data_IF_978230143089
#
_entry.id   IF_978230143089
#
_cell.length_a   1.000
_cell.length_b   1.000
_cell.length_c   1.000
_cell.angle_alpha   90.00
_cell.angle_beta   90.00
_cell.angle_gamma   90.00
#
_symmetry.space_group_name_H-M   'P 1'
#
loop_
_entity.id
_entity.type
_entity.pdbx_description
1 polymer ?
#
# COMPACT_ATOMS: atom_id res chain seq x y z
N UNK A 1 -10.42 8.38 -17.78
CA UNK A 1 -10.98 8.16 -16.89
C UNK A 1 -11.29 9.08 -15.40
N UNK A 2 -12.46 9.30 -14.55
CA UNK A 2 -12.49 10.11 -13.33
C UNK A 2 -11.45 9.08 -12.53
N UNK A 3 -10.59 9.53 -11.59
CA UNK A 3 -10.03 8.67 -10.72
C UNK A 3 -10.60 9.49 -9.46
N UNK A 4 -11.07 7.79 -8.66
CA UNK A 4 -12.01 7.14 -7.55
C UNK A 4 -10.37 6.81 -6.83
N UNK A 5 -10.39 7.92 -5.70
CA UNK A 5 -9.33 7.86 -4.76
C UNK A 5 -10.29 7.44 -3.16
N UNK A 6 -9.54 6.23 -2.38
CA UNK A 6 -9.34 6.29 -1.15
C UNK A 6 -7.84 6.56 -0.43
N UNK A 7 -7.93 7.35 0.50
CA UNK A 7 -6.68 7.30 1.49
C UNK A 7 -6.39 6.35 2.30
N UNK A 8 -5.72 6.22 2.84
CA UNK A 8 -5.48 5.23 4.18
C UNK A 8 -4.35 5.19 4.60
N UNK A 9 -3.89 6.33 5.80
CA UNK A 9 -2.95 6.45 6.58
C UNK A 9 -2.76 5.33 8.39
N UNK A 10 -1.65 5.11 8.43
CA UNK A 10 -1.31 4.25 9.42
C UNK A 10 -1.62 4.72 11.21
N UNK A 11 -1.46 6.57 10.87
CA UNK A 11 -1.55 6.81 12.60
C UNK A 11 -2.12 8.68 12.37
N UNK A 12 -3.02 9.15 13.38
CA UNK A 12 -3.39 10.57 13.21
C UNK A 12 -1.95 11.45 13.40
N UNK A 13 -0.68 11.01 14.06
CA UNK A 13 0.24 11.90 13.77
C UNK A 13 1.16 11.82 12.13
N UNK A 14 0.74 11.14 11.33
CA UNK A 14 0.91 11.39 10.24
C UNK A 14 0.20 12.35 9.38
N UNK A 15 -1.14 13.00 9.99
CA UNK A 15 -2.02 13.88 8.86
C UNK A 15 -1.32 14.96 8.68
N UNK A 16 -0.16 15.80 9.68
CA UNK A 16 0.05 16.89 9.02
C UNK A 16 1.06 16.91 7.99
N UNK A 17 2.07 15.78 7.65
CA UNK A 17 2.46 15.74 6.55
C UNK A 17 2.05 15.28 5.06
N UNK A 18 0.64 15.01 5.51
CA UNK A 18 -0.58 14.76 4.62
C UNK A 18 -1.07 16.78 3.63
N UNK A 19 -0.86 17.23 4.22
CA UNK A 19 -1.69 18.89 4.53
C UNK A 19 -1.46 19.35 2.87
N UNK A 20 0.21 19.26 2.54
CA UNK A 20 -0.17 19.99 0.92
C UNK A 20 0.00 19.00 -0.07
N UNK A 21 -0.23 17.90 0.23
CA UNK A 21 -0.80 17.10 -0.72
C UNK A 21 -2.77 17.24 -0.56
N UNK A 22 -3.18 17.18 0.11
CA UNK A 22 -4.30 17.23 0.84
C UNK A 22 -5.22 18.87 -0.31
N UNK A 23 -4.32 19.59 -0.18
CA UNK A 23 -4.54 21.03 -0.69
C UNK A 23 -4.40 21.04 -1.76
N UNK A 24 -3.06 20.13 -3.07
CA UNK A 24 -3.08 19.57 -3.72
C UNK A 24 -4.37 18.78 -4.74
N UNK A 25 -4.95 18.01 -3.79
CA UNK A 25 -6.12 17.18 -3.91
C UNK A 25 -7.36 17.27 -3.91
N UNK A 26 -7.69 18.84 -3.42
CA UNK A 26 -8.61 19.52 -3.32
C UNK A 26 -9.00 20.16 -4.58
N UNK A 27 -7.94 20.75 -5.50
CA UNK A 27 -8.17 21.27 -6.56
C UNK A 27 -8.95 20.52 -7.61
N UNK A 28 -8.43 19.33 -7.75
CA UNK A 28 -9.12 18.60 -8.78
C UNK A 28 -9.84 17.91 -8.04
N UNK A 29 -10.60 17.62 -7.10
CA UNK A 29 -11.46 17.51 -6.42
C UNK A 29 -12.53 18.41 -6.94
N UNK A 30 -12.54 19.95 -6.82
CA UNK A 30 -13.04 21.13 -7.12
C UNK A 30 -13.67 21.22 -8.36
N UNK A 31 -12.48 20.90 -9.04
CA UNK A 31 -12.78 20.92 -10.65
C UNK A 31 -13.62 19.33 -11.40
N UNK A 32 -13.65 18.56 -10.32
CA UNK A 32 -14.63 17.35 -10.97
C UNK A 32 -13.42 16.25 -11.34
N UNK A 33 -12.20 16.02 -11.76
CA UNK A 33 -11.20 15.05 -12.40
C UNK A 33 -11.06 14.49 -11.32
N UNK A 34 -11.34 14.40 -9.85
CA UNK A 34 -10.58 13.24 -8.71
C UNK A 34 -11.85 13.46 -7.92
N UNK A 35 -12.69 11.78 -7.69
CA UNK A 35 -13.62 11.50 -6.45
C UNK A 35 -12.64 11.79 -5.29
N UNK A 36 -12.77 11.57 -4.11
CA UNK A 36 -12.24 11.26 -3.08
C UNK A 36 -13.40 10.27 -2.14
N UNK A 37 -13.18 9.35 -2.57
CA UNK A 37 -14.55 8.14 -1.59
C UNK A 37 -14.23 8.34 -0.08
N UNK A 38 -13.41 7.92 0.49
CA UNK A 38 -13.11 7.38 1.88
C UNK A 38 -11.41 8.42 2.21
N UNK A 39 -11.62 8.41 3.91
CA UNK A 39 -10.24 9.27 4.36
C UNK A 39 -9.98 8.12 5.33
N UNK A 40 -9.01 7.19 5.28
CA UNK A 40 -9.24 6.46 6.69
C UNK A 40 -7.77 6.62 7.77
N UNK A 41 -8.07 6.48 8.79
CA UNK A 41 -7.17 6.09 9.80
C UNK A 41 -6.79 5.12 10.80
N UNK A 42 -6.40 4.20 9.89
CA UNK A 42 -6.43 2.61 10.36
C UNK A 42 -4.87 2.26 10.07
N UNK A 43 -4.54 1.71 11.57
CA UNK A 43 -3.36 0.50 11.65
C UNK A 43 -3.44 -0.73 11.11
N UNK A 44 -2.64 -1.14 10.18
CA UNK A 44 -2.36 -2.24 9.67
C UNK A 44 -2.04 -3.04 10.79
N UNK A 45 -1.40 -2.97 11.85
CA UNK A 45 -0.64 -3.30 13.06
C UNK A 45 -1.62 -3.70 14.38
N UNK A 46 -2.36 -2.87 14.40
CA UNK A 46 -3.74 -2.62 15.58
C UNK A 46 -5.36 -2.59 15.03
N UNK A 47 -5.28 -2.68 13.63
CA UNK A 47 -6.56 -3.11 13.07
C UNK A 47 -6.61 -4.20 11.78
N UNK A 48 -5.77 -4.84 12.08
CA UNK A 48 -5.66 -5.82 10.19
C UNK A 48 -6.78 -6.35 9.74
N UNK A 49 -7.58 -6.59 10.67
CA UNK A 49 -8.83 -7.11 10.01
C UNK A 49 -10.05 -6.13 9.66
N UNK A 50 -10.13 -5.04 10.24
CA UNK A 50 -10.70 -4.05 9.88
C UNK A 50 -10.04 -3.05 8.95
N UNK A 51 -9.01 -3.31 8.31
CA UNK A 51 -8.39 -2.44 7.33
C UNK A 51 -7.94 -3.08 5.68
N UNK A 52 -8.20 -4.76 6.16
CA UNK A 52 -8.46 -5.41 5.18
C UNK A 52 -9.87 -5.59 4.96
N UNK A 53 -10.75 -5.20 5.59
CA UNK A 53 -12.02 -5.09 5.26
C UNK A 53 -12.80 -4.06 4.65
N UNK A 54 -12.27 -2.66 5.09
CA UNK A 54 -12.19 -1.38 4.65
C UNK A 54 -11.80 -1.63 3.41
N UNK A 55 -10.60 -2.07 2.50
CA UNK A 55 -10.45 -2.44 1.35
C UNK A 55 -11.22 -3.30 0.48
N UNK A 56 -11.37 -4.22 0.90
CA UNK A 56 -12.69 -5.24 0.51
C UNK A 56 -14.05 -4.17 -0.19
N UNK A 57 -14.31 -3.49 0.87
CA UNK A 57 -15.55 -2.65 0.62
C UNK A 57 -15.69 -1.48 -0.49
N UNK A 58 -14.17 -1.17 -0.25
CA UNK A 58 -14.03 0.31 -0.93
C UNK A 58 -13.71 -0.41 -2.58
N UNK A 59 -13.41 -1.27 -3.03
CA UNK A 59 -13.64 -2.32 -4.08
C UNK A 59 -14.39 -2.55 -4.95
N UNK A 60 -14.94 -3.76 -4.16
CA UNK A 60 -16.25 -4.20 -4.46
C UNK A 60 -17.30 -3.31 -4.57
N UNK A 61 -17.74 -2.47 -3.52
CA UNK A 61 -18.96 -1.79 -3.02
C UNK A 61 -19.34 -0.66 -3.60
N UNK A 62 -17.44 0.21 -3.36
CA UNK A 62 -17.61 2.34 -3.73
C UNK A 62 -16.72 1.98 -4.67
N UNK A 63 -16.22 1.25 -5.86
CA UNK A 63 -15.56 1.50 -6.89
C UNK A 63 -14.67 2.38 -6.69
N UNK A 64 -13.32 2.29 -6.05
CA UNK A 64 -12.30 2.88 -5.89
C UNK A 64 -11.44 2.01 -7.07
N UNK A 65 -10.13 3.40 -7.52
CA UNK A 65 -9.78 2.47 -8.49
C UNK A 65 -8.39 3.18 -8.02
N UNK A 66 -8.28 3.77 -7.05
CA UNK A 66 -6.89 4.41 -6.97
C UNK A 66 -6.83 4.30 -4.99
N UNK A 67 -5.39 3.84 -4.14
CA UNK A 67 -5.57 3.98 -3.38
C UNK A 67 -4.31 4.68 -2.92
N UNK A 68 -4.11 5.78 -2.15
CA UNK A 68 -3.03 6.60 -1.50
C UNK A 68 -2.72 6.05 0.12
N UNK A 69 -1.74 5.21 0.25
CA UNK A 69 -1.29 4.45 1.15
C UNK A 69 -0.06 5.04 2.20
N UNK A 70 -0.28 5.23 3.30
CA UNK A 70 1.15 5.73 3.96
C UNK A 70 1.75 5.42 5.34
N UNK A 71 2.17 4.67 5.76
CA UNK A 71 2.58 4.73 7.09
C UNK A 71 4.21 4.79 7.53
N UNK A 72 4.39 5.61 8.51
CA UNK A 72 6.07 5.45 8.91
C UNK A 72 6.64 4.33 9.63
N UNK A 73 8.07 3.89 9.84
CA UNK A 73 8.50 3.02 10.56
C UNK A 73 8.04 1.56 9.30
N UNK A 74 7.89 0.81 10.24
CA UNK A 74 7.70 -0.51 9.20
C UNK A 74 6.88 -0.57 8.82
N UNK A 75 6.28 0.25 7.60
CA UNK A 75 5.17 0.00 6.69
C UNK A 75 4.98 -1.02 5.90
N UNK A 76 4.52 -2.07 6.82
CA UNK A 76 3.78 -3.04 6.40
C UNK A 76 2.46 -2.45 5.53
N UNK A 77 1.54 -1.36 5.82
CA UNK A 77 0.22 -0.75 5.90
C UNK A 77 0.26 -0.98 4.09
N UNK A 78 1.10 -0.52 3.54
CA UNK A 78 1.29 -0.56 2.36
C UNK A 78 1.53 -1.82 1.35
N UNK A 79 2.44 -2.77 1.49
CA UNK A 79 2.94 -3.84 0.94
C UNK A 79 1.74 -5.29 1.33
N UNK A 80 1.15 -4.75 2.52
CA UNK A 80 -0.52 -5.76 2.54
C UNK A 80 -1.37 -5.84 1.93
N UNK A 81 -1.90 -4.07 1.59
CA UNK A 81 -2.90 -3.92 1.13
C UNK A 81 -2.76 -4.29 -0.61
N UNK A 82 -1.37 -4.19 -1.00
CA UNK A 82 -0.92 -4.32 -2.39
C UNK A 82 -0.89 -5.53 -2.48
N UNK A 83 -0.81 -6.94 -1.40
CA UNK A 83 -0.84 -8.33 -1.21
C UNK A 83 -2.03 -8.85 -1.29
N UNK A 84 -2.88 -8.28 -0.37
CA UNK A 84 -4.18 -8.63 -0.13
C UNK A 84 -4.76 -7.84 -1.90
N UNK A 85 -4.99 -7.02 -2.77
CA UNK A 85 -5.36 -6.84 -4.05
C UNK A 85 -4.88 -8.12 -4.84
N UNK A 86 -3.59 -8.27 -4.96
CA UNK A 86 -3.05 -9.21 -5.61
C UNK A 86 -3.64 -10.69 -5.52
N UNK A 87 -3.01 -11.05 -4.38
CA UNK A 87 -3.06 -12.61 -3.95
C UNK A 87 -4.33 -13.39 -3.53
N UNK A 88 -4.84 -12.25 -3.03
CA UNK A 88 -6.64 -12.30 -2.45
C UNK A 88 -7.57 -11.59 -3.35
N UNK A 89 -7.92 -10.85 -3.83
CA UNK A 89 -8.70 -10.55 -4.28
C UNK A 89 -8.80 -10.60 -5.79
N UNK A 90 -7.68 -10.49 -6.33
CA UNK A 90 -7.33 -10.69 -7.63
C UNK A 90 -7.58 -9.78 -8.29
N UNK A 91 -7.21 -8.83 -8.20
CA UNK A 91 -7.41 -7.15 -8.43
C UNK A 91 -6.25 -6.88 -9.48
N UNK A 92 -6.29 -6.47 -10.24
CA UNK A 92 -5.22 -5.74 -11.68
C UNK A 92 -5.37 -4.28 -11.68
N UNK A 93 -6.81 -3.89 -11.08
CA UNK A 93 -7.00 -2.37 -11.91
C UNK A 93 -6.85 -1.24 -10.53
N UNK A 94 -6.81 -1.63 -9.57
CA UNK A 94 -6.66 -0.75 -8.81
C UNK A 94 -5.25 -0.44 -8.17
N UNK A 95 -4.61 0.44 -8.40
CA UNK A 95 -3.68 1.11 -8.05
C UNK A 95 -3.16 1.66 -6.97
N UNK A 96 -2.08 1.25 -6.21
CA UNK A 96 -1.60 1.65 -5.04
C UNK A 96 -0.46 2.53 -5.04
N UNK A 97 -0.42 3.78 -4.66
CA UNK A 97 0.09 4.60 -4.54
C UNK A 97 0.98 4.45 -3.01
N UNK A 98 1.96 4.52 -2.63
CA UNK A 98 2.60 4.63 -1.70
C UNK A 98 3.35 6.06 -1.15
N UNK A 99 3.12 5.88 0.44
CA UNK A 99 4.02 7.08 0.97
C UNK A 99 4.52 6.73 2.36
N UNK A 100 5.80 7.17 2.40
CA UNK A 100 6.60 6.89 3.34
C UNK A 100 6.65 7.99 4.26
N UNK A 101 5.85 7.68 5.51
CA UNK A 101 6.14 9.40 6.43
C UNK A 101 7.45 9.29 7.57
N UNK A 102 7.83 10.32 7.35
CA UNK A 102 9.01 10.85 8.14
C UNK A 102 8.70 10.26 9.64
N UNK A 103 9.78 9.77 10.50
CA UNK A 103 9.30 9.81 12.29
C UNK A 103 10.48 10.51 12.70
N UNK A 104 10.66 10.10 13.94
CA UNK A 104 11.81 11.16 15.00
C UNK A 104 13.29 10.96 14.29
N UNK A 105 13.55 9.83 13.46
CA UNK A 105 15.27 10.06 12.63
C UNK A 105 15.03 9.35 11.67
N UNK A 106 16.34 9.72 11.06
CA UNK A 106 16.38 9.36 9.43
C UNK A 106 16.44 7.68 9.37
N UNK A 107 16.57 6.83 10.37
CA UNK A 107 16.61 5.42 10.16
C UNK A 107 14.76 5.03 10.09
N UNK A 108 13.86 6.09 10.81
CA UNK A 108 12.75 5.65 10.88
C UNK A 108 12.45 5.66 9.15
N UNK A 109 11.99 6.81 8.83
CA UNK A 109 12.20 7.28 7.36
C UNK A 109 13.11 6.15 6.56
N UNK A 110 14.03 5.63 6.46
CA UNK A 110 14.44 4.24 5.73
C UNK A 110 13.95 3.38 5.92
N UNK A 111 13.95 3.39 7.02
CA UNK A 111 12.18 2.01 7.38
C UNK A 111 11.19 1.77 6.90
N UNK A 112 10.93 2.57 6.84
CA UNK A 112 9.72 3.08 5.88
C UNK A 112 9.55 2.74 4.43
N UNK A 113 10.95 3.26 3.81
CA UNK A 113 10.90 3.44 2.53
C UNK A 113 11.47 1.84 2.20
N UNK A 114 12.08 1.30 2.95
CA UNK A 114 12.17 -0.02 2.41
C UNK A 114 11.64 -0.99 2.29
N UNK A 115 10.48 -0.78 3.43
CA UNK A 115 9.09 -2.03 3.85
C UNK A 115 8.40 -1.70 2.58
N UNK A 116 8.32 -0.50 2.16
CA UNK A 116 7.60 -0.80 0.71
C UNK A 116 8.31 -1.40 -0.06
N UNK A 117 9.48 -0.97 -0.85
CA UNK A 117 9.90 -1.85 -1.76
C UNK A 117 10.88 -3.25 -1.48
N UNK A 118 10.65 -3.81 -0.22
CA UNK A 118 11.86 -5.09 -0.36
C UNK A 118 10.65 -5.55 -0.02
N UNK A 119 9.03 -5.49 -0.08
CA UNK A 119 8.11 -6.48 -0.06
C UNK A 119 8.54 -7.38 -1.54
N UNK A 120 8.50 -8.75 -1.33
CA UNK A 120 8.43 -9.87 -2.87
C UNK A 120 7.58 -8.90 -3.72
N UNK A 121 7.59 -8.85 -5.29
CA UNK A 121 6.71 -8.88 -6.00
C UNK A 121 5.55 -7.83 -5.50
N UNK A 122 5.95 -6.76 -4.77
CA UNK A 122 5.34 -5.67 -4.80
C UNK A 122 4.92 -4.96 -5.82
N UNK A 123 3.63 -4.43 -6.09
CA UNK A 123 3.47 -3.39 -7.49
C UNK A 123 3.03 -2.46 -6.63
N UNK A 124 3.32 -1.33 -5.44
CA UNK A 124 3.05 -0.18 -5.34
C UNK A 124 4.37 0.28 -5.74
N UNK A 125 2.82 1.51 -6.64
CA UNK A 125 3.29 2.65 -7.03
C UNK A 125 4.69 3.86 -6.17
N UNK A 126 5.64 3.72 -6.39
CA UNK A 126 6.69 4.55 -5.39
C UNK A 126 7.38 5.39 -5.36
N UNK A 127 7.87 7.05 -5.06
CA UNK A 127 8.76 7.41 -5.62
C UNK A 127 10.24 7.10 -4.47
N UNK A 128 10.85 6.65 -4.24
CA UNK A 128 11.91 6.03 -2.95
C UNK A 128 12.50 7.71 -3.27
N UNK A 129 12.79 8.30 -3.91
CA UNK A 129 13.31 9.53 -3.63
C UNK A 129 12.84 11.13 -3.31
N UNK A 130 11.57 10.87 -3.26
CA UNK A 130 10.14 11.84 -3.08
C UNK A 130 9.40 11.37 -2.67
N UNK A 131 9.44 10.26 -1.40
CA UNK A 131 8.64 9.78 -0.33
C UNK A 131 7.24 10.18 -0.50
N UNK A 132 7.00 11.39 -0.30
CA UNK A 132 6.22 12.02 0.43
C UNK A 132 4.42 11.96 0.23
N UNK A 133 3.52 12.58 0.46
CA UNK A 133 2.31 12.31 0.03
C UNK A 133 1.98 13.42 -0.73
N UNK A 134 2.33 14.71 -0.77
CA UNK A 134 2.03 15.16 -2.15
C UNK A 134 2.75 14.60 -3.32
N UNK A 135 3.84 13.98 -3.47
CA UNK A 135 4.10 13.13 -4.54
C UNK A 135 3.51 12.03 -5.09
N UNK A 136 3.19 11.06 -4.14
CA UNK A 136 1.95 10.11 -4.37
C UNK A 136 0.76 10.60 -5.09
N UNK A 137 0.43 11.64 -4.57
CA UNK A 137 -1.10 12.56 -4.79
C UNK A 137 -0.53 13.04 -6.28
N UNK A 138 0.85 13.90 -7.23
CA UNK A 138 0.78 14.10 -8.05
C UNK A 138 0.78 13.16 -9.06
N UNK A 139 1.79 12.05 -8.04
CA UNK A 139 1.38 10.85 -9.68
C UNK A 139 0.06 10.20 -9.65
N UNK A 140 -0.51 10.24 -8.37
CA UNK A 140 -1.80 9.70 -9.03
C UNK A 140 -2.77 10.90 -9.85
N UNK A 141 -2.48 11.75 -10.20
CA UNK A 141 -3.23 12.45 -11.11
C UNK A 141 -2.46 12.40 -12.26
N UNK A 142 -1.54 12.84 -12.23
CA UNK A 142 -0.78 13.46 -13.58
C UNK A 142 0.53 11.94 -14.23
N UNK A 143 0.41 11.09 -13.40
CA UNK A 143 1.41 10.21 -13.72
C UNK A 143 0.67 9.04 -15.04
N UNK A 144 2.12 8.25 -15.34
CA UNK A 144 1.71 7.14 -16.01
C UNK A 144 0.80 6.12 -15.68
N UNK A 145 -0.18 5.31 -15.62
CA UNK A 145 -0.53 4.51 -15.24
C UNK A 145 -0.09 2.94 -15.72
N UNK A 146 0.87 2.28 -14.62
CA UNK A 146 1.41 1.03 -15.27
C UNK A 146 0.91 -0.16 -14.96
N UNK A 147 1.24 -1.20 -15.99
CA UNK A 147 0.45 -2.60 -15.95
C UNK A 147 1.07 -2.85 -15.05
N UNK A 148 -0.37 -3.57 -13.95
CA UNK A 148 -0.47 -4.44 -13.08
C UNK A 148 -0.53 -6.03 -13.24
N UNK A 149 -0.40 -6.36 -12.18
CA UNK A 149 -0.43 -7.84 -12.71
C UNK A 149 -1.21 -8.88 -11.43
N UNK A 150 -1.71 -10.05 -12.10
CA UNK A 150 -2.70 -10.69 -10.70
C UNK A 150 -1.01 -11.62 -10.74
N UNK A 151 -1.04 -11.61 -9.10
CA UNK A 151 0.23 -12.33 -8.11
C UNK A 151 -0.60 -14.12 -8.15
N UNK A 152 0.78 -15.06 -8.43
CA UNK A 152 0.10 -16.01 -8.03
C UNK A 152 0.57 -16.63 -6.69
N UNK A 153 -0.36 -17.19 -5.28
CA UNK A 153 -0.01 -16.93 -4.60
C UNK A 153 1.67 -18.20 -4.12
N UNK A 154 1.71 -17.67 -3.38
CA UNK A 154 3.01 -19.44 -3.27
C UNK A 154 1.93 -20.48 -2.59
N UNK A 155 2.31 -22.08 -2.09
CA UNK A 155 1.48 -22.94 -1.79
C UNK A 155 1.86 -22.77 -0.48
N UNK A 156 1.12 -22.61 0.55
CA UNK A 156 1.77 -22.57 2.49
C UNK A 156 1.69 -24.31 2.57
N UNK A 157 3.27 -24.30 2.60
CA UNK A 157 4.15 -25.49 3.05
C UNK A 157 3.96 -26.12 4.09
N UNK A 158 3.77 -27.27 5.00
CA UNK A 158 3.46 -27.35 6.10
C UNK A 158 4.25 -28.65 6.63
N UNK A 159 5.16 -28.58 7.58
CA UNK A 159 5.93 -29.65 7.72
C UNK A 159 4.83 -29.63 9.40
N UNK A 160 4.95 -30.97 10.16
CA UNK A 160 4.43 -31.49 11.55
C UNK A 160 5.24 -32.32 12.24
N UNK A 161 7.02 -32.63 11.59
CA UNK A 161 7.62 -33.07 12.59
C UNK A 161 9.02 -32.04 12.23
N UNK A 162 10.17 -31.56 12.95
CA UNK A 162 11.22 -31.12 13.21
C UNK A 162 12.18 -32.40 12.00
N UNK A 163 12.02 -33.06 11.95
CA UNK A 163 12.75 -34.30 10.90
C UNK A 163 12.43 -34.48 9.84
N UNK A 164 11.11 -33.93 9.74
CA UNK A 164 10.82 -33.25 8.14
C UNK A 164 11.57 -32.22 7.41
N UNK A 165 11.30 -31.29 8.70
CA UNK A 165 12.46 -29.95 8.22
C UNK A 165 14.02 -30.32 7.99
N UNK A 166 14.39 -30.92 8.86
CA UNK A 166 15.67 -31.13 9.20
C UNK A 166 16.03 -31.93 7.71
N UNK A 167 15.20 -32.79 7.18
CA UNK A 167 15.60 -33.65 6.25
C UNK A 167 15.62 -32.95 4.85
N UNK A 168 14.67 -31.92 4.65
CA UNK A 168 14.98 -30.87 3.86
C UNK A 168 15.99 -29.67 3.57
N UNK A 169 16.61 -29.39 4.93
CA UNK A 169 17.96 -28.43 4.76
C UNK A 169 18.82 -29.42 4.77
N UNK A 170 18.88 -30.65 5.22
CA UNK A 170 20.47 -31.45 4.04
C UNK A 170 20.36 -32.02 2.63
N UNK A 171 18.80 -31.61 1.96
CA UNK A 171 19.01 -31.88 0.65
C UNK A 171 20.20 -30.63 -0.06
N UNK A 172 21.05 -31.19 -0.57
CA UNK A 172 21.86 -30.06 -1.51
C UNK A 172 20.97 -29.50 -2.31
N UNK A 173 20.65 -27.93 -2.18
CA UNK A 173 20.44 -26.70 -2.50
C UNK A 173 20.43 -27.08 -4.28
N UNK A 174 19.69 -27.25 -5.16
CA UNK A 174 19.51 -27.10 -6.47
C UNK A 174 19.60 -25.63 -7.13
#
# INVERSE_FOLDING_TARGET
>A
MIKRISIIIGSKSDLPQCKDGLEYLSLFIRSGEVILVEFDVASIHRNTEDVLKIVYDLVENQGVNCLIVGAGMANHLTGTIDAFLRYTMKNDSVLVYGVAFEGKTPQHLLAAKLSIIEVPGTQVIFDFDNPTFLAACEKMVGGEIPEIKIGQPRKVEKFYSIEDVLNLVNEPKA
#
